data_IF_922288201583
#
_entry.id   IF_922288201583
#
_cell.length_a   1.000
_cell.length_b   1.000
_cell.length_c   1.000
_cell.angle_alpha   90.00
_cell.angle_beta   90.00
_cell.angle_gamma   90.00
#
_symmetry.space_group_name_H-M   'P 1'
#
loop_
_entity.id
_entity.type
_entity.pdbx_description
1 polymer ?
#
# COMPACT_ATOMS: atom_id res chain seq x y z
N UNK A 1 2.44 11.72 -2.27
CA UNK A 1 1.21 10.56 -3.33
C UNK A 1 0.34 10.82 -2.57
N UNK A 2 -0.86 10.87 -2.89
CA UNK A 2 -2.24 10.18 -1.84
C UNK A 2 -2.53 8.53 -3.21
N UNK A 3 -2.65 7.56 -2.58
CA UNK A 3 -3.10 6.52 -2.71
C UNK A 3 -4.09 6.43 -3.23
N UNK A 4 -5.22 7.12 -3.30
CA UNK A 4 -6.77 7.05 -3.96
C UNK A 4 -6.31 7.86 -5.14
N UNK A 5 -5.28 8.35 -5.49
CA UNK A 5 -5.25 8.98 -6.76
C UNK A 5 -5.01 7.81 -8.02
N UNK A 6 -4.91 6.68 -7.75
CA UNK A 6 -3.91 5.69 -8.76
C UNK A 6 -5.51 4.70 -8.90
N UNK A 7 -6.08 4.71 -10.73
CA UNK A 7 -7.09 3.85 -10.97
C UNK A 7 -7.47 2.25 -10.37
N UNK A 8 -6.14 1.88 -10.42
CA UNK A 8 -5.98 0.23 -10.13
C UNK A 8 -6.23 -0.06 -8.69
N UNK A 9 -5.53 0.83 -7.61
CA UNK A 9 -5.91 0.91 -6.44
C UNK A 9 -7.21 1.42 -5.79
N UNK A 10 -7.74 1.74 -6.75
CA UNK A 10 -9.23 2.53 -6.41
C UNK A 10 -10.41 1.16 -7.35
N UNK A 11 -9.99 0.85 -7.78
CA UNK A 11 -10.34 -0.38 -8.87
C UNK A 11 -10.70 -1.77 -7.82
N UNK A 12 -9.33 -2.27 -6.84
CA UNK A 12 -8.95 -3.05 -6.11
C UNK A 12 -9.68 -3.06 -4.75
N UNK A 13 -10.06 -1.53 -4.09
CA UNK A 13 -10.80 -1.35 -2.89
C UNK A 13 -12.44 -1.62 -3.47
N UNK A 14 -12.89 -1.04 -4.50
CA UNK A 14 -14.45 -1.16 -5.13
C UNK A 14 -14.51 -2.93 -5.16
N UNK A 15 -13.73 -3.36 -5.40
CA UNK A 15 -13.69 -5.49 -5.72
C UNK A 15 -14.04 -5.89 -4.47
N UNK A 16 -13.12 -5.30 -3.00
CA UNK A 16 -13.01 -5.86 -2.11
C UNK A 16 -14.45 -5.34 -0.93
N UNK A 17 -15.16 -4.14 -1.77
CA UNK A 17 -16.16 -3.30 -0.99
C UNK A 17 -16.93 -4.49 -1.19
N UNK A 18 -17.05 -4.94 -2.36
CA UNK A 18 -18.50 -5.25 -3.12
C UNK A 18 -18.23 -7.17 -2.90
N UNK A 19 -17.14 -7.47 -2.54
CA UNK A 19 -16.62 -9.09 -2.04
C UNK A 19 -17.09 -9.14 -0.44
N UNK A 20 -16.63 -7.99 0.24
CA UNK A 20 -17.42 -7.95 1.78
C UNK A 20 -18.61 -8.09 1.61
N UNK A 21 -19.72 -7.08 1.30
CA UNK A 21 -21.01 -7.09 1.12
C UNK A 21 -21.36 -8.16 0.91
N UNK A 22 -21.21 -9.09 -0.32
CA UNK A 22 -21.14 -10.29 -0.87
C UNK A 22 -21.49 -11.46 0.19
N UNK A 23 -20.18 -11.46 0.48
CA UNK A 23 -19.75 -12.18 2.13
C UNK A 23 -21.04 -12.42 3.39
N UNK A 24 -21.36 -10.94 4.24
CA UNK A 24 -21.67 -10.64 5.22
C UNK A 24 -23.39 -10.17 4.96
N UNK A 25 -23.33 -9.40 4.06
CA UNK A 25 -24.64 -9.10 3.96
C UNK A 25 -25.83 -9.82 3.62
N UNK A 26 -26.00 -10.61 4.56
CA UNK A 26 -26.96 -11.76 4.44
C UNK A 26 -28.47 -11.43 5.13
N UNK A 27 -28.36 -10.41 5.60
CA UNK A 27 -29.93 -9.38 5.97
C UNK A 27 -29.94 -9.85 7.48
N UNK A 28 -29.06 -10.62 8.45
CA UNK A 28 -29.04 -10.65 10.15
C UNK A 28 -28.12 -10.11 10.15
N UNK A 29 -27.23 -9.44 10.03
CA UNK A 29 -26.04 -8.80 10.56
C UNK A 29 -26.84 -7.30 10.82
N UNK A 30 -26.78 -6.59 11.69
CA UNK A 30 -26.37 -5.42 11.52
C UNK A 30 -25.93 -4.10 10.80
N UNK A 31 -26.55 -3.09 10.31
CA UNK A 31 -25.92 -2.69 9.14
C UNK A 31 -24.86 -1.70 9.61
N UNK A 32 -25.04 -0.97 10.81
CA UNK A 32 -23.86 -0.28 11.34
C UNK A 32 -22.74 -0.80 12.06
N UNK A 33 -23.02 -2.36 11.98
CA UNK A 33 -21.69 -3.43 12.49
C UNK A 33 -21.03 -3.90 11.11
N UNK A 34 -21.97 -4.14 9.81
CA UNK A 34 -21.76 -3.88 8.43
C UNK A 34 -20.30 -2.92 8.08
N UNK A 35 -21.03 -2.09 8.65
CA UNK A 35 -20.48 -0.59 8.20
C UNK A 35 -19.43 -0.15 9.09
N UNK A 36 -18.93 -0.52 10.31
CA UNK A 36 -17.98 -0.60 11.34
C UNK A 36 -16.85 -1.25 10.32
N UNK A 37 -17.26 -2.76 10.63
CA UNK A 37 -16.43 -3.75 10.07
C UNK A 37 -15.86 -3.62 8.30
N UNK A 38 -16.39 -2.74 7.39
CA UNK A 38 -16.19 -2.82 6.20
C UNK A 38 -14.89 -1.37 6.39
N UNK A 39 -15.28 -0.04 7.20
CA UNK A 39 -14.48 0.40 7.57
C UNK A 39 -12.97 -0.21 8.04
N UNK A 40 -13.23 -0.79 8.87
CA UNK A 40 -12.14 -1.17 9.68
C UNK A 40 -11.32 -2.35 8.43
N UNK A 41 -11.60 -3.04 7.86
CA UNK A 41 -11.08 -3.74 6.56
C UNK A 41 -10.63 -2.69 5.48
N UNK A 42 -11.02 -1.77 4.90
CA UNK A 42 -10.38 -0.28 4.43
C UNK A 42 -9.31 -0.05 4.65
N UNK A 43 -9.64 0.87 5.65
CA UNK A 43 -8.48 1.22 7.11
C UNK A 43 -6.90 0.21 6.75
N UNK A 44 -6.86 -1.02 7.22
CA UNK A 44 -6.11 -2.09 7.15
C UNK A 44 -5.58 -2.09 6.11
N UNK A 45 -5.57 -2.28 5.01
CA UNK A 45 -5.20 -2.21 3.50
C UNK A 45 -4.62 -0.43 3.31
N UNK A 46 -5.23 0.37 3.62
CA UNK A 46 -4.24 1.22 3.27
C UNK A 46 -3.40 1.39 4.16
N UNK A 47 -3.47 0.55 5.64
CA UNK A 47 -2.05 0.80 6.38
C UNK A 47 -1.17 0.41 5.61
N UNK A 48 -1.63 -0.77 5.46
CA UNK A 48 -0.54 -2.17 4.85
C UNK A 48 0.18 -1.63 3.55
N UNK A 49 -0.43 -1.13 2.38
CA UNK A 49 -0.12 -0.63 1.51
C UNK A 49 0.63 0.91 1.60
N UNK A 50 0.24 1.62 2.20
CA UNK A 50 1.47 2.68 3.10
C UNK A 50 2.69 2.54 2.99
N UNK A 51 2.86 1.23 4.12
CA UNK A 51 3.39 0.66 4.48
C UNK A 51 4.14 0.02 3.79
N UNK A 52 3.81 -0.20 2.48
CA UNK A 52 4.91 -1.23 1.61
C UNK A 52 5.44 -0.49 0.67
N UNK A 53 5.20 1.15 0.56
CA UNK A 53 5.15 1.91 -0.54
C UNK A 53 6.45 2.70 -0.21
N UNK A 54 6.03 2.59 1.28
CA UNK A 54 7.42 3.46 1.99
C UNK A 54 8.30 2.82 2.16
N UNK A 55 8.55 1.30 2.30
CA UNK A 55 9.44 0.19 2.47
C UNK A 55 10.24 0.22 1.06
N UNK A 56 9.36 0.30 -0.24
CA UNK A 56 10.10 0.20 -1.42
C UNK A 56 10.56 1.52 -1.74
N UNK A 57 10.29 2.74 -1.27
CA UNK A 57 11.16 3.87 -1.38
C UNK A 57 12.44 3.60 -0.69
N UNK A 58 12.55 3.63 0.58
CA UNK A 58 13.10 3.48 1.48
C UNK A 58 14.31 2.48 0.40
N UNK A 59 14.00 1.38 0.32
CA UNK A 59 15.16 0.08 -0.18
C UNK A 59 15.60 1.20 -1.23
N UNK A 60 14.87 1.60 -2.36
CA UNK A 60 15.69 2.56 -3.60
C UNK A 60 16.23 3.95 -3.37
N UNK A 61 16.42 4.20 -2.36
CA UNK A 61 17.18 5.35 -1.71
C UNK A 61 18.20 4.68 -1.32
N UNK A 62 18.49 3.57 -0.47
CA UNK A 62 19.89 2.69 -0.16
C UNK A 62 20.54 2.27 -1.51
N UNK A 63 19.48 1.56 -2.32
CA UNK A 63 20.29 1.46 -3.21
C UNK A 63 21.32 2.54 -4.35
N UNK A 64 20.71 3.52 -4.61
CA UNK A 64 21.17 4.93 -5.09
C UNK A 64 22.01 5.53 -4.25
N UNK A 65 22.02 5.39 -2.70
CA UNK A 65 23.48 5.38 -2.44
C UNK A 65 24.42 4.33 -1.90
N UNK A 66 24.07 3.54 -2.52
CA UNK A 66 25.11 2.03 -2.15
C UNK A 66 25.96 2.53 -3.95
N UNK A 67 25.23 2.67 -5.04
CA UNK A 67 25.72 3.04 -6.26
C UNK A 67 26.35 4.34 -6.20
N UNK A 68 26.49 5.00 -5.75
CA UNK A 68 26.80 6.88 -5.52
C UNK A 68 28.31 6.55 -4.28
N UNK A 69 28.45 5.39 -3.59
CA UNK A 69 29.39 5.33 -2.81
C UNK A 69 30.42 4.68 -3.54
N UNK A 70 30.23 3.18 -3.91
CA UNK A 70 30.77 2.57 -4.99
C UNK A 70 31.64 3.62 -6.25
N UNK A 71 30.01 4.11 -6.99
CA UNK A 71 31.23 5.01 -8.03
C UNK A 71 32.33 5.96 -7.42
N UNK A 72 31.95 6.69 -6.22
CA UNK A 72 33.39 7.41 -5.64
C UNK A 72 34.41 6.46 -5.19
N UNK A 73 34.59 5.46 -4.69
CA UNK A 73 35.68 4.77 -4.22
C UNK A 73 35.94 3.84 -5.60
N UNK A 74 35.33 3.70 -6.52
CA UNK A 74 35.88 3.11 -8.32
C UNK A 74 36.60 4.48 -8.70
N UNK A 75 36.45 5.96 -8.17
CA UNK A 75 37.12 6.54 -8.99
C UNK A 75 38.57 7.33 -7.97
N UNK A 76 38.88 7.02 -6.68
CA UNK A 76 39.80 6.81 -6.21
C UNK A 76 40.72 6.63 -6.16
N UNK A 77 40.45 4.32 -6.48
CA UNK A 77 41.48 3.83 -7.12
C UNK A 77 42.02 3.60 -8.30
N UNK A 78 41.43 4.52 -9.17
CA UNK A 78 41.81 5.07 -10.03
C UNK A 78 42.77 6.23 -10.86
N UNK A 79 43.02 7.28 -9.06
CA UNK A 79 44.42 8.18 -9.14
C UNK A 79 45.47 7.31 -8.83
#
# INVERSE_FOLDING_TARGET
MCLLNNKAIIKEIKAEIKHFLEINDNGQVNPNILWDTLKAVVRGKFISLSAALKKLHSVAQEQSQRERKRGRDNNIRKV
#
